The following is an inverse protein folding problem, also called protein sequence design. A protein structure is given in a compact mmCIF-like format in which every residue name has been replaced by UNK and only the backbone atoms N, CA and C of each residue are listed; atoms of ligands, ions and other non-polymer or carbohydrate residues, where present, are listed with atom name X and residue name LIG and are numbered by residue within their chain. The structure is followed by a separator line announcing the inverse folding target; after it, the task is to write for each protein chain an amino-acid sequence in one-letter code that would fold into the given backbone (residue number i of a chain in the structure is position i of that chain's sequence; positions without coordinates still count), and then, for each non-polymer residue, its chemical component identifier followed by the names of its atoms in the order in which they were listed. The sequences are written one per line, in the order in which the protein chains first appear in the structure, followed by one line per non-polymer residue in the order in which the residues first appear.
data_IF_727658967701
#
_entry.id   IF_727658967701
#
_cell.length_a   1.000
_cell.length_b   1.000
_cell.length_c   1.000
_cell.angle_alpha   90.00
_cell.angle_beta   90.00
_cell.angle_gamma   90.00
#
_symmetry.space_group_name_H-M   'P 1'
#
loop_
_entity.id
_entity.type
_entity.pdbx_description
1 polymer ?
#
# COMPACT_ATOMS: atom_id res chain seq x y z
N UNK A 1 75.46 -35.34 37.70
CA UNK A 1 74.93 -34.26 38.18
C UNK A 1 73.50 -34.42 37.72
N UNK A 2 72.60 -34.56 37.95
CA UNK A 2 71.27 -34.37 38.00
C UNK A 2 70.80 -33.20 38.16
N UNK A 3 70.11 -32.16 37.61
CA UNK A 3 69.40 -31.19 37.88
C UNK A 3 67.86 -31.30 37.91
N UNK A 4 67.80 -31.26 39.10
CA UNK A 4 66.48 -31.44 39.80
C UNK A 4 65.45 -30.08 39.17
N UNK A 5 64.09 -30.43 38.22
CA UNK A 5 63.22 -28.83 37.98
C UNK A 5 62.20 -28.91 38.76
N UNK A 6 62.06 -28.01 39.84
CA UNK A 6 61.66 -27.67 41.05
C UNK A 6 60.18 -27.87 40.52
N UNK A 7 59.33 -28.20 41.27
CA UNK A 7 58.34 -28.20 40.84
C UNK A 7 56.69 -27.00 41.15
N UNK A 8 57.67 -25.92 41.59
CA UNK A 8 56.77 -24.54 41.96
C UNK A 8 56.11 -23.80 41.19
N UNK A 9 56.35 -24.27 39.28
CA UNK A 9 56.12 -23.05 38.03
C UNK A 9 54.65 -22.96 37.77
N UNK A 10 53.99 -24.38 38.69
CA UNK A 10 52.42 -24.71 38.35
C UNK A 10 51.53 -23.82 39.17
N UNK A 11 51.63 -22.92 39.71
CA UNK A 11 50.69 -22.13 40.69
C UNK A 11 50.30 -20.69 39.51
N UNK A 12 48.57 -20.71 38.79
CA UNK A 12 48.12 -19.80 38.49
C UNK A 12 47.82 -18.95 39.58
N UNK A 13 48.55 -17.45 39.45
CA UNK A 13 47.78 -16.55 40.27
C UNK A 13 46.47 -16.07 39.74
N UNK A 14 45.15 -16.47 39.81
CA UNK A 14 43.68 -16.16 39.69
C UNK A 14 43.50 -15.02 40.87
N UNK A 15 43.04 -13.93 40.99
CA UNK A 15 43.29 -13.06 41.71
C UNK A 15 41.42 -12.64 41.91
N UNK A 16 40.16 -13.77 41.98
CA UNK A 16 38.81 -13.30 41.93
C UNK A 16 38.47 -11.92 42.03
N UNK A 17 38.92 -10.93 42.74
CA UNK A 17 38.64 -9.84 43.13
C UNK A 17 38.22 -8.60 42.40
N UNK A 18 38.77 -8.99 41.04
CA UNK A 18 38.68 -8.23 40.37
C UNK A 18 37.61 -8.47 39.06
N UNK A 19 36.74 -9.04 39.40
CA UNK A 19 35.46 -9.22 38.64
C UNK A 19 34.25 -8.98 39.40
N UNK A 20 34.48 -7.85 40.66
CA UNK A 20 33.26 -7.30 41.30
C UNK A 20 32.57 -6.44 40.93
N UNK A 21 31.79 -6.93 39.84
CA UNK A 21 30.79 -5.53 38.87
C UNK A 21 30.87 -4.29 39.17
N UNK A 22 31.73 -3.56 38.27
CA UNK A 22 31.46 -2.33 38.54
C UNK A 22 29.83 -1.44 38.25
N UNK A 23 29.30 -0.56 39.13
CA UNK A 23 27.81 -0.35 39.03
C UNK A 23 27.98 0.65 37.92
N UNK A 24 27.34 0.08 36.60
CA UNK A 24 27.43 1.16 35.19
C UNK A 24 26.74 2.53 35.29
N UNK A 25 25.54 2.22 36.50
CA UNK A 25 24.77 3.49 36.70
C UNK A 25 25.47 4.70 37.58
N UNK A 26 25.96 5.51 36.80
CA UNK A 26 26.51 6.57 37.52
C UNK A 26 25.03 7.58 37.41
N UNK A 27 25.08 8.67 38.65
CA UNK A 27 24.57 9.47 39.10
C UNK A 27 23.48 10.40 37.79
N UNK A 28 25.02 10.39 37.08
CA UNK A 28 24.29 11.37 35.73
C UNK A 28 23.95 10.46 34.40
N UNK A 29 23.62 9.18 34.88
CA UNK A 29 22.22 8.80 33.55
C UNK A 29 21.08 9.02 34.23
N UNK A 30 20.89 8.78 35.76
CA UNK A 30 19.71 9.02 36.44
C UNK A 30 19.30 10.97 36.25
N UNK A 31 20.15 11.71 36.67
CA UNK A 31 20.11 12.84 35.57
C UNK A 31 19.60 13.40 34.38
N UNK A 32 19.87 12.85 33.83
CA UNK A 32 19.78 12.31 32.01
C UNK A 32 18.10 11.92 31.92
N UNK A 33 18.01 10.96 32.06
CA UNK A 33 16.77 10.22 32.31
C UNK A 33 15.22 10.98 33.14
N UNK A 34 15.85 11.74 33.93
CA UNK A 34 14.82 12.84 34.45
C UNK A 34 14.69 13.91 33.89
N UNK A 35 16.24 14.66 33.20
CA UNK A 35 15.54 16.18 32.44
C UNK A 35 14.73 15.34 31.31
N UNK A 36 15.12 14.52 30.13
CA UNK A 36 14.62 13.76 29.47
C UNK A 36 12.66 13.35 30.05
N UNK A 37 12.94 13.08 31.27
CA UNK A 37 11.36 13.03 31.51
C UNK A 37 10.29 14.36 31.59
N UNK A 38 10.75 15.03 32.49
CA UNK A 38 10.57 16.67 32.50
C UNK A 38 10.46 17.61 31.40
N UNK A 39 11.35 16.83 30.38
CA UNK A 39 11.40 17.40 28.73
C UNK A 39 9.76 16.99 28.01
N UNK A 40 9.68 15.42 28.35
CA UNK A 40 8.53 14.76 27.74
C UNK A 40 7.32 15.17 28.54
N UNK A 41 7.28 15.60 29.68
CA UNK A 41 6.41 16.24 30.52
C UNK A 41 6.19 17.69 29.76
N UNK A 42 6.40 18.51 30.04
CA UNK A 42 6.75 19.80 29.21
C UNK A 42 6.20 19.68 27.97
N UNK A 43 6.52 19.11 27.26
CA UNK A 43 6.05 18.81 26.14
C UNK A 43 4.84 18.56 25.64
N UNK A 44 4.24 17.50 26.38
CA UNK A 44 2.98 17.02 26.95
C UNK A 44 1.90 17.94 27.07
N UNK A 45 2.57 19.26 28.13
CA UNK A 45 1.55 20.38 28.61
C UNK A 45 1.28 21.40 27.36
N UNK A 46 2.06 21.25 26.72
CA UNK A 46 1.94 22.41 25.66
C UNK A 46 0.61 22.02 24.36
N UNK A 47 0.96 20.47 24.45
CA UNK A 47 -0.22 19.69 23.50
C UNK A 47 -1.65 20.06 24.19
N UNK A 48 -1.90 20.24 25.27
CA UNK A 48 -2.81 19.98 26.08
C UNK A 48 -3.63 21.36 26.35
N UNK A 49 -2.84 22.68 26.09
CA UNK A 49 -3.37 24.30 26.37
C UNK A 49 -3.48 24.76 24.99
N UNK A 50 -3.35 23.61 23.93
CA UNK A 50 -3.84 24.13 22.32
C UNK A 50 -4.92 24.74 21.85
N UNK A 51 -6.49 23.77 22.26
CA UNK A 51 -7.34 23.73 21.78
C UNK A 51 -8.47 24.67 22.66
N UNK A 52 -7.79 25.60 23.31
CA UNK A 52 -8.77 26.28 24.31
C UNK A 52 -8.36 27.99 23.98
N UNK A 53 -7.60 28.40 22.53
CA UNK A 53 -7.28 30.22 22.56
C UNK A 53 -7.61 30.21 21.01
N UNK A 54 -7.70 29.24 20.62
CA UNK A 54 -8.75 30.07 18.62
C UNK A 54 -9.84 29.20 18.56
N UNK A 55 -11.02 30.30 19.30
CA UNK A 55 -11.57 30.29 18.75
C UNK A 55 -12.66 30.61 17.11
N UNK A 56 -12.82 29.69 16.55
CA UNK A 56 -13.02 30.04 14.82
C UNK A 56 -14.06 30.80 15.01
N UNK A 57 -13.95 32.20 14.78
CA UNK A 57 -14.87 33.41 14.05
C UNK A 57 -15.68 32.87 12.84
N UNK A 58 -16.74 33.04 13.38
CA UNK A 58 -17.90 32.91 12.26
C UNK A 58 -17.51 33.88 10.97
N UNK A 59 -17.73 33.41 9.76
CA UNK A 59 -17.75 34.23 8.27
C UNK A 59 -18.78 34.34 8.38
N UNK A 60 -18.97 35.56 8.40
CA UNK A 60 -20.61 36.61 8.08
C UNK A 60 -20.45 37.69 7.02
N UNK A 61 -21.18 37.13 5.84
CA UNK A 61 -20.39 38.13 4.38
C UNK A 61 -20.61 37.02 3.37
N UNK A 62 -21.97 36.88 3.25
CA UNK A 62 -22.45 37.49 1.70
C UNK A 62 -22.59 37.96 0.28
N UNK A 63 -23.54 36.61 -0.18
CA UNK A 63 -24.33 36.54 -1.36
C UNK A 63 -25.23 35.24 -1.42
N UNK A 64 -26.26 35.67 -1.19
CA UNK A 64 -27.41 34.41 -1.23
C UNK A 64 -27.24 34.96 -2.79
N UNK A 65 -27.00 34.21 -3.48
CA UNK A 65 -28.12 33.31 -5.08
C UNK A 65 -29.06 32.60 -4.65
N UNK A 66 -30.28 33.38 -4.33
CA UNK A 66 -31.24 32.12 -4.65
C UNK A 66 -31.23 31.90 -6.09
N UNK A 67 -31.02 30.95 -6.58
CA UNK A 67 -31.63 30.04 -7.60
C UNK A 67 -32.84 28.97 -7.29
N UNK A 68 -33.90 29.70 -7.35
CA UNK A 68 -35.20 29.18 -7.55
C UNK A 68 -35.58 28.40 -8.32
N UNK A 69 -35.65 27.29 -8.73
CA UNK A 69 -36.34 26.93 -10.11
C UNK A 69 -37.76 27.16 -10.39
N UNK A 70 -37.49 28.01 -11.56
CA UNK A 70 -39.12 28.86 -12.23
C UNK A 70 -38.52 28.37 -13.68
N UNK A 71 -39.61 27.05 -14.51
CA UNK A 71 -39.68 26.67 -15.30
C UNK A 71 -40.61 27.80 -16.31
N UNK A 72 -39.49 28.33 -16.79
CA UNK A 72 -39.75 28.74 -18.55
C UNK A 72 -39.67 28.06 -19.51
N UNK A 73 -41.15 27.74 -20.32
CA UNK A 73 -40.95 26.50 -22.03
C UNK A 73 -39.74 27.57 -22.49
N UNK A 74 -39.12 26.97 -23.56
CA UNK A 74 -38.28 27.14 -24.16
C UNK A 74 -38.55 27.86 -25.68
N UNK A 75 -40.08 28.01 -25.58
CA UNK A 75 -41.11 28.08 -26.70
C UNK A 75 -40.47 29.67 -27.05
N UNK A 76 -40.49 30.42 -26.59
CA UNK A 76 -40.90 31.73 -26.56
C UNK A 76 -39.35 32.61 -27.71
N UNK A 77 -37.90 31.45 -27.69
CA UNK A 77 -37.00 31.93 -28.08
C UNK A 77 -36.76 31.88 -29.80
N UNK A 78 -38.30 31.32 -30.52
CA UNK A 78 -38.38 31.13 -32.04
C UNK A 78 -39.50 31.66 -32.13
N UNK A 79 -40.01 32.55 -31.58
CA UNK A 79 -40.64 33.76 -32.30
C UNK A 79 -39.97 35.32 -32.60
N UNK A 80 -39.25 35.24 -33.41
CA UNK A 80 -38.55 36.43 -33.68
C UNK A 80 -37.59 36.44 -35.14
N UNK A 81 -38.52 35.95 -35.89
CA UNK A 81 -37.83 35.66 -38.00
C UNK A 81 -38.98 35.94 -38.80
N UNK A 82 -38.77 37.24 -39.09
CA UNK A 82 -39.90 37.72 -39.90
C UNK A 82 -40.46 36.48 -40.85
N UNK A 83 -41.83 36.36 -41.10
CA UNK A 83 -42.30 35.98 -42.50
C UNK A 83 -41.82 36.67 -43.83
N UNK A 84 -40.76 36.37 -44.71
CA UNK A 84 -41.14 37.24 -46.03
C UNK A 84 -41.82 35.75 -46.83
N UNK A 85 -42.88 36.08 -47.76
CA UNK A 85 -43.29 34.59 -48.51
C UNK A 85 -42.85 35.25 -50.13
N UNK A 86 -41.37 34.91 -50.42
CA UNK A 86 -41.36 34.16 -51.61
C UNK A 86 -41.66 32.88 -52.38
N UNK A 87 -42.47 32.75 -53.29
CA UNK A 87 -42.67 31.76 -53.97
C UNK A 87 -41.89 31.93 -55.10
N UNK A 88 -41.37 30.46 -55.21
CA UNK A 88 -40.90 30.27 -56.73
C UNK A 88 -39.34 29.88 -56.84
N UNK A 89 -39.45 28.55 -57.54
CA UNK A 89 -38.72 27.37 -57.81
C UNK A 89 -38.15 26.02 -57.31
N UNK A 90 -39.51 25.54 -57.94
CA UNK A 90 -38.80 23.90 -57.93
C UNK A 90 -37.88 23.85 -58.98
N UNK A 91 -36.56 23.61 -58.44
CA UNK A 91 -35.47 23.23 -59.16
C UNK A 91 -34.43 22.60 -58.00
N UNK A 92 -35.09 20.96 -58.60
CA UNK A 92 -34.15 19.74 -58.77
C UNK A 92 -32.75 20.01 -58.68
N UNK A 93 -31.64 20.04 -58.09
CA UNK A 93 -30.29 19.63 -58.98
C UNK A 93 -30.43 18.71 -57.57
N UNK A 94 -30.19 17.00 -58.07
CA UNK A 94 -29.35 16.27 -57.63
C UNK A 94 -28.02 15.87 -57.74
N UNK A 95 -27.43 16.98 -57.21
CA UNK A 95 -25.90 17.10 -58.26
C UNK A 95 -25.07 18.02 -56.59
N UNK A 96 -24.62 16.64 -55.55
CA UNK A 96 -23.90 16.57 -54.61
C UNK A 96 -23.82 16.38 -53.74
N UNK A 97 -24.92 14.87 -53.26
CA UNK A 97 -25.15 14.19 -52.26
C UNK A 97 -24.09 13.63 -51.96
N UNK A 98 -22.91 12.76 -52.85
CA UNK A 98 -22.40 12.21 -51.95
C UNK A 98 -21.13 12.68 -51.61
N UNK A 99 -20.89 13.86 -51.27
CA UNK A 99 -19.62 14.65 -50.70
C UNK A 99 -20.18 14.87 -49.31
N UNK A 100 -21.86 15.20 -48.92
CA UNK A 100 -22.35 15.48 -48.15
C UNK A 100 -22.42 14.28 -47.26
N UNK A 101 -22.78 13.21 -48.04
CA UNK A 101 -23.01 11.88 -47.38
C UNK A 101 -21.67 11.22 -46.49
N UNK A 102 -20.82 11.04 -47.80
CA UNK A 102 -19.47 11.31 -46.85
C UNK A 102 -18.83 12.00 -45.61
N UNK A 103 -19.20 13.33 -45.70
CA UNK A 103 -18.88 14.56 -44.90
C UNK A 103 -20.01 13.73 -43.10
N UNK A 104 -20.44 13.81 -43.84
CA UNK A 104 -21.85 13.38 -42.19
C UNK A 104 -21.78 11.57 -42.06
N UNK A 105 -20.72 10.95 -42.65
CA UNK A 105 -20.31 9.76 -42.22
C UNK A 105 -19.22 9.70 -41.89
N UNK A 106 -18.07 10.64 -42.31
CA UNK A 106 -16.82 11.03 -41.18
C UNK A 106 -17.09 11.45 -39.67
N UNK A 107 -17.77 12.66 -39.59
CA UNK A 107 -18.39 13.19 -38.51
C UNK A 107 -19.35 12.25 -37.39
N UNK A 108 -20.20 11.20 -38.14
CA UNK A 108 -20.38 10.27 -36.65
C UNK A 108 -19.50 9.64 -36.91
N UNK A 109 -18.52 9.05 -37.22
CA UNK A 109 -17.35 8.02 -37.18
C UNK A 109 -16.45 8.80 -36.25
N UNK A 110 -16.04 9.64 -35.76
CA UNK A 110 -15.40 10.80 -35.38
C UNK A 110 -15.55 11.00 -34.49
N UNK A 111 -17.35 11.21 -33.90
CA UNK A 111 -18.09 11.66 -32.65
C UNK A 111 -18.32 9.63 -32.08
N UNK A 112 -18.52 8.90 -32.49
CA UNK A 112 -18.13 7.58 -32.09
C UNK A 112 -16.87 7.19 -31.57
N UNK A 113 -15.69 7.40 -32.22
CA UNK A 113 -14.44 7.31 -31.63
C UNK A 113 -14.16 8.08 -30.57
N UNK A 114 -14.77 9.56 -30.28
CA UNK A 114 -14.29 10.35 -29.53
C UNK A 114 -15.20 9.67 -28.01
N UNK A 115 -16.65 9.29 -28.47
CA UNK A 115 -16.58 8.52 -26.95
C UNK A 115 -15.99 7.46 -26.32
N UNK A 116 -16.00 6.55 -27.81
CA UNK A 116 -14.90 5.45 -27.31
C UNK A 116 -13.95 5.66 -26.41
N UNK A 117 -12.82 6.78 -26.87
CA UNK A 117 -11.89 7.16 -26.11
C UNK A 117 -12.10 8.14 -24.39
N UNK A 118 -13.38 8.36 -24.70
CA UNK A 118 -13.60 9.21 -23.60
C UNK A 118 -13.83 8.67 -22.66
N UNK A 119 -15.20 7.44 -23.11
CA UNK A 119 -15.49 6.05 -21.83
C UNK A 119 -14.49 5.09 -21.20
N UNK A 120 -13.09 5.16 -21.87
CA UNK A 120 -11.73 3.97 -21.72
C UNK A 120 -11.49 5.56 -21.03
N UNK A 121 -11.13 6.87 -21.02
CA UNK A 121 -10.53 7.87 -20.45
C UNK A 121 -11.63 7.90 -19.09
N UNK A 122 -12.06 7.54 -18.85
CA UNK A 122 -13.74 7.97 -17.60
C UNK A 122 -13.21 6.66 -16.71
N UNK A 123 -13.13 5.19 -17.56
CA UNK A 123 -12.91 3.97 -16.72
C UNK A 123 -11.46 3.57 -16.05
N UNK A 124 -10.36 4.43 -16.96
CA UNK A 124 -9.21 4.68 -16.36
C UNK A 124 -9.03 5.68 -15.18
N UNK A 125 -9.34 6.36 -15.12
CA UNK A 125 -10.05 7.40 -14.14
C UNK A 125 -10.62 7.21 -12.69
N UNK A 126 -11.66 5.74 -12.79
CA UNK A 126 -12.13 5.43 -12.32
C UNK A 126 -11.38 4.07 -11.45
N UNK A 127 -10.56 3.27 -12.36
CA UNK A 127 -9.54 2.78 -11.68
C UNK A 127 -8.28 3.49 -10.33
N UNK A 128 -7.53 4.81 -11.15
CA UNK A 128 -6.97 5.23 -10.54
C UNK A 128 -7.33 5.62 -8.99
N UNK A 129 -9.06 5.82 -8.78
CA UNK A 129 -9.80 6.44 -7.70
C UNK A 129 -9.88 5.07 -6.86
N UNK A 130 -9.84 4.05 -7.66
CA UNK A 130 -10.32 2.85 -6.71
C UNK A 130 -8.54 2.49 -6.29
N UNK A 131 -7.68 2.15 -6.70
CA UNK A 131 -6.47 2.61 -6.70
C UNK A 131 -5.86 3.37 -5.12
N UNK A 132 -6.04 4.51 -5.63
CA UNK A 132 -5.78 5.52 -4.32
C UNK A 132 -6.36 5.12 -3.02
N UNK A 133 -7.94 4.94 -2.95
CA UNK A 133 -8.67 3.96 -2.28
C UNK A 133 -8.27 2.85 -1.17
N UNK A 134 -7.57 2.00 -2.23
CA UNK A 134 -7.10 0.57 -2.12
C UNK A 134 -5.30 1.06 -1.43
N UNK A 135 -4.80 1.53 -1.97
CA UNK A 135 -3.53 2.06 -0.65
C UNK A 135 -3.46 2.31 0.73
N UNK A 136 -4.92 3.43 0.77
CA UNK A 136 -5.26 3.22 2.61
C UNK A 136 -5.55 1.78 3.31
N UNK A 137 -6.06 2.22 4.54
CA UNK A 137 -6.14 0.84 5.66
C UNK A 137 -7.40 0.72 5.63
N UNK A 138 -8.59 1.56 5.17
CA UNK A 138 -9.73 1.31 4.85
C UNK A 138 -10.32 -0.04 3.93
N UNK A 139 -11.47 -0.18 4.27
CA UNK A 139 -12.39 -0.85 3.50
C UNK A 139 -13.07 0.12 2.30
N UNK A 140 -12.76 -0.51 0.66
CA UNK A 140 -12.69 0.54 -0.37
C UNK A 140 -13.93 -0.38 -1.23
N UNK A 141 -15.01 -1.22 -0.73
CA UNK A 141 -16.06 -1.87 -1.65
C UNK A 141 -17.11 -0.59 -2.14
N UNK A 142 -17.27 0.40 -1.92
CA UNK A 142 -17.38 1.49 -2.75
C UNK A 142 -17.26 1.69 -3.75
N UNK A 143 -15.92 1.55 -3.70
CA UNK A 143 -15.02 2.19 -5.26
C UNK A 143 -15.11 1.15 -6.27
N UNK A 144 -14.98 -0.68 -5.93
CA UNK A 144 -15.24 -1.25 -6.34
C UNK A 144 -16.19 -1.62 -6.84
N UNK A 145 -17.44 -1.38 -6.32
CA UNK A 145 -18.99 -1.46 -7.08
C UNK A 145 -19.06 -0.07 -8.08
N UNK A 146 -18.13 1.35 -7.80
CA UNK A 146 -18.10 2.09 -9.04
C UNK A 146 -17.64 1.49 -9.95
N UNK A 147 -16.90 0.90 -10.01
CA UNK A 147 -15.77 0.12 -11.33
C UNK A 147 -16.36 -1.09 -11.55
N UNK A 148 -16.93 -1.68 -11.23
CA UNK A 148 -17.56 -2.74 -11.43
C UNK A 148 -18.87 -2.70 -12.86
N UNK A 149 -19.27 -1.31 -12.19
CA UNK A 149 -20.76 -0.91 -13.65
C UNK A 149 -20.19 -0.47 -14.76
N UNK A 150 -18.59 -0.03 -14.57
CA UNK A 150 -17.59 0.64 -15.88
C UNK A 150 -17.07 -0.71 -16.55
N UNK A 151 -16.49 -1.10 -15.68
CA UNK A 151 -15.73 -2.65 -16.21
C UNK A 151 -16.10 -3.90 -16.31
N UNK A 152 -17.34 -4.44 -16.17
CA UNK A 152 -17.92 -5.48 -15.77
C UNK A 152 -17.24 -6.85 -16.38
N UNK A 153 -17.11 -7.72 -15.28
CA UNK A 153 -16.99 -9.54 -16.23
C UNK A 153 -15.20 -9.11 -15.55
N UNK A 154 -14.20 -8.58 -15.25
CA UNK A 154 -13.02 -8.61 -14.49
C UNK A 154 -12.83 -9.92 -13.61
N UNK A 155 -11.82 -10.38 -13.93
CA UNK A 155 -11.39 -11.49 -12.99
C UNK A 155 -10.93 -11.03 -11.84
N UNK A 156 -9.72 -9.66 -11.87
CA UNK A 156 -9.12 -9.30 -10.34
C UNK A 156 -10.68 -8.79 -9.96
N UNK A 157 -11.22 -7.72 -10.18
CA UNK A 157 -12.46 -7.13 -9.68
C UNK A 157 -12.92 -7.89 -8.71
N UNK A 158 -13.05 -9.27 -9.46
CA UNK A 158 -13.66 -10.17 -8.29
C UNK A 158 -13.20 -11.12 -7.44
N UNK A 159 -11.82 -11.15 -7.83
CA UNK A 159 -10.73 -11.70 -6.24
C UNK A 159 -10.57 -10.12 -5.21
N UNK A 160 -10.53 -9.08 -5.66
CA UNK A 160 -10.77 -7.53 -4.79
C UNK A 160 -12.29 -7.94 -3.85
N UNK A 161 -12.90 -8.49 -4.57
CA UNK A 161 -14.21 -8.58 -3.74
C UNK A 161 -14.25 -8.80 -1.89
N UNK A 162 -13.66 -9.79 -1.66
CA UNK A 162 -13.55 -10.29 -0.66
C UNK A 162 -12.19 -9.91 0.13
N UNK A 163 -11.15 -9.14 -0.58
CA UNK A 163 -10.59 -8.02 0.51
C UNK A 163 -10.64 -7.01 0.31
N UNK A 164 -11.71 -5.98 -0.20
CA UNK A 164 -12.76 -4.84 -0.37
C UNK A 164 -12.93 -4.19 1.09
N UNK A 165 -13.73 -5.48 1.25
CA UNK A 165 -14.69 -5.84 2.72
C UNK A 165 -13.62 -5.33 3.81
N UNK A 166 -12.18 -5.57 3.95
CA UNK A 166 -11.34 -5.79 5.07
C UNK A 166 -10.20 -4.49 4.79
N UNK A 167 -10.24 -4.96 4.01
CA UNK A 167 -9.25 -3.65 3.80
C UNK A 167 -7.31 -3.96 4.44
N UNK A 168 -6.15 -3.97 3.91
CA UNK A 168 -5.17 -3.90 4.34
C UNK A 168 -4.68 -3.01 4.82
N UNK A 169 -3.37 -2.95 5.79
CA UNK A 169 -2.88 -1.65 6.50
C UNK A 169 -1.65 -1.16 5.26
N UNK A 170 -1.21 -0.01 5.46
CA UNK A 170 -0.73 1.06 4.69
C UNK A 170 1.12 -0.18 4.79
N UNK A 171 1.30 0.26 3.22
CA UNK A 171 3.08 -0.48 3.83
C UNK A 171 3.56 0.58 5.03
N UNK A 172 3.71 1.78 5.26
CA UNK A 172 3.84 1.89 6.40
C UNK A 172 3.28 1.66 7.83
N UNK A 173 2.25 1.27 7.90
CA UNK A 173 1.27 0.66 8.52
C UNK A 173 2.17 -0.80 9.13
N UNK A 174 2.44 -1.40 8.02
CA UNK A 174 3.48 -2.92 7.88
C UNK A 174 4.50 -2.92 8.40
N UNK A 175 5.14 -1.63 8.14
CA UNK A 175 6.71 -1.71 8.35
C UNK A 175 6.66 -1.45 10.27
N UNK A 176 5.71 -0.11 10.52
CA UNK A 176 5.72 -0.21 11.92
C UNK A 176 5.21 -1.40 12.70
N UNK A 177 4.23 -2.29 12.40
CA UNK A 177 3.41 -3.28 12.90
C UNK A 177 4.61 -4.35 13.04
N UNK A 178 5.40 -4.31 12.03
CA UNK A 178 6.66 -4.88 12.06
C UNK A 178 7.74 -5.21 12.94
N UNK A 179 8.13 -3.51 13.24
CA UNK A 179 8.79 -3.70 14.38
C UNK A 179 8.62 -3.75 15.63
N UNK A 180 7.43 -3.49 16.01
CA UNK A 180 7.06 -3.46 17.43
C UNK A 180 6.99 -5.32 17.54
N UNK A 181 7.24 -6.12 16.31
CA UNK A 181 6.90 -7.62 16.84
C UNK A 181 8.61 -7.90 16.49
N UNK A 182 9.26 -7.69 15.93
CA UNK A 182 10.47 -7.89 15.75
C UNK A 182 10.88 -8.39 16.77
N UNK A 183 11.14 -7.35 17.82
CA UNK A 183 11.85 -8.07 19.05
C UNK A 183 11.20 -9.22 19.65
N UNK A 184 9.67 -9.37 19.99
CA UNK A 184 9.28 -10.78 20.50
C UNK A 184 9.99 -11.82 19.60
N UNK A 185 9.74 -11.84 18.17
CA UNK A 185 10.18 -13.03 16.97
C UNK A 185 11.72 -13.17 16.89
N UNK A 186 12.39 -12.36 17.55
CA UNK A 186 13.84 -12.64 17.56
C UNK A 186 14.35 -13.38 18.63
N UNK A 187 13.56 -13.10 20.05
CA UNK A 187 13.32 -13.48 21.20
C UNK A 187 12.70 -15.41 20.98
N UNK A 188 11.69 -15.12 20.75
CA UNK A 188 11.21 -16.82 20.32
C UNK A 188 11.83 -17.22 19.59
N UNK A 189 12.85 -17.03 18.47
CA UNK A 189 13.30 -17.48 17.79
C UNK A 189 14.65 -18.18 18.46
N UNK A 190 15.83 -17.39 19.20
CA UNK A 190 16.20 -18.22 20.32
C UNK A 190 16.28 -18.82 21.47
N UNK A 191 15.07 -18.87 21.90
CA UNK A 191 14.33 -19.62 22.80
C UNK A 191 13.00 -20.73 22.23
N UNK A 192 12.81 -21.27 21.66
CA UNK A 192 12.26 -22.34 21.34
C UNK A 192 11.81 -22.75 22.35
N UNK A 193 10.46 -22.62 22.80
CA UNK A 193 10.06 -22.80 24.59
C UNK A 193 9.64 -24.49 24.53
N UNK A 194 9.73 -25.57 25.89
CA UNK A 194 9.96 -26.59 26.33
C UNK A 194 9.09 -27.27 25.44
N UNK A 195 7.82 -27.03 24.74
CA UNK A 195 6.83 -27.61 23.82
C UNK A 195 7.60 -28.17 22.37
N UNK A 196 8.58 -27.41 22.03
CA UNK A 196 8.87 -27.82 21.23
C UNK A 196 9.74 -29.12 20.96
N UNK A 197 10.27 -29.52 22.19
CA UNK A 197 10.71 -30.53 22.43
C UNK A 197 9.90 -31.89 22.42
N UNK A 198 8.65 -31.90 22.38
CA UNK A 198 7.96 -33.36 22.07
C UNK A 198 7.45 -33.09 20.83
N UNK A 199 7.02 -32.32 20.06
CA UNK A 199 6.65 -32.06 18.49
C UNK A 199 7.74 -32.47 17.86
N UNK A 200 8.75 -31.77 18.10
CA UNK A 200 9.86 -31.95 17.09
C UNK A 200 10.84 -32.98 17.79
N UNK A 201 10.65 -34.03 18.92
CA UNK A 201 11.33 -35.93 18.77
C UNK A 201 10.67 -36.45 18.41
N UNK A 202 9.11 -36.28 17.73
CA UNK A 202 8.40 -36.96 17.03
C UNK A 202 8.79 -36.51 15.18
N UNK A 203 8.90 -35.66 14.94
CA UNK A 203 9.77 -35.00 13.54
C UNK A 203 10.93 -35.06 13.28
N UNK A 204 11.94 -35.63 14.66
CA UNK A 204 13.72 -35.80 14.87
C UNK A 204 13.68 -37.49 14.21
N UNK A 205 12.92 -37.92 14.81
CA UNK A 205 12.67 -39.21 14.49
C UNK A 205 12.47 -39.26 13.25
N UNK A 206 11.84 -38.99 12.50
CA UNK A 206 11.37 -39.07 10.80
C UNK A 206 12.29 -37.84 10.02
N UNK A 207 13.35 -37.35 10.63
CA UNK A 207 13.80 -36.26 9.95
C UNK A 207 15.46 -36.51 9.76
N UNK A 208 15.75 -37.63 10.82
CA UNK A 208 17.10 -37.92 11.19
C UNK A 208 17.73 -38.68 10.05
N UNK A 209 17.00 -39.50 8.64
CA UNK A 209 17.60 -39.17 7.40
C UNK A 209 17.81 -38.58 6.84
N UNK A 210 17.46 -37.11 6.91
CA UNK A 210 17.63 -35.94 5.85
C UNK A 210 18.49 -34.39 7.27
N UNK A 211 19.55 -34.86 7.55
CA UNK A 211 19.91 -33.98 8.47
C UNK A 211 21.66 -33.59 8.06
N UNK A 212 20.87 -32.55 6.82
CA UNK A 212 22.14 -31.82 6.42
C UNK A 212 22.31 -31.05 7.23
N UNK A 213 23.79 -31.19 7.76
CA UNK A 213 24.61 -29.88 8.94
C UNK A 213 24.89 -28.79 8.49
N UNK A 214 24.38 -28.01 8.27
CA UNK A 214 24.11 -26.19 7.38
C UNK A 214 24.78 -25.93 8.66
N UNK A 215 26.46 -26.09 8.87
CA UNK A 215 27.09 -25.86 9.77
C UNK A 215 28.04 -24.56 8.88
N UNK A 216 28.13 -23.70 8.32
CA UNK A 216 28.91 -22.70 7.76
C UNK A 216 28.88 -21.75 6.84
N UNK A 217 27.49 -20.67 7.12
CA UNK A 217 27.83 -18.95 6.74
C UNK A 217 26.92 -17.98 7.87
N UNK A 218 28.41 -17.64 8.42
CA UNK A 218 28.39 -16.57 9.40
C UNK A 218 28.75 -15.21 8.85
N UNK A 219 27.80 -14.69 8.04
CA UNK A 219 27.00 -13.55 7.62
C UNK A 219 25.91 -13.44 7.28
N UNK A 220 24.58 -13.28 7.49
CA UNK A 220 23.45 -12.72 6.72
C UNK A 220 22.10 -13.71 7.33
N UNK A 221 22.22 -15.14 7.88
CA UNK A 221 21.41 -16.24 8.33
C UNK A 221 20.93 -16.54 9.51
N UNK A 222 21.67 -15.48 10.78
CA UNK A 222 20.99 -15.12 11.90
C UNK A 222 19.49 -14.79 12.26
N UNK A 223 18.33 -15.08 12.95
CA UNK A 223 17.31 -14.69 12.59
C UNK A 223 16.98 -13.18 13.03
N UNK A 224 17.88 -12.80 13.99
CA UNK A 224 18.27 -10.90 13.88
C UNK A 224 18.23 -10.59 12.57
N UNK A 225 19.13 -11.18 11.64
CA UNK A 225 19.95 -10.61 10.31
C UNK A 225 18.97 -10.43 9.26
N UNK A 226 17.79 -11.63 9.54
CA UNK A 226 16.69 -12.00 8.56
C UNK A 226 15.16 -10.96 8.63
N UNK A 227 15.30 -10.65 10.63
CA UNK A 227 14.37 -9.80 10.46
C UNK A 227 14.72 -8.45 10.61
N UNK A 228 15.79 -7.91 10.81
CA UNK A 228 16.72 -6.85 10.19
C UNK A 228 16.70 -6.33 8.75
N UNK A 229 16.83 -7.23 7.58
CA UNK A 229 16.55 -7.27 6.51
C UNK A 229 15.11 -7.31 5.87
N UNK A 230 14.23 -8.19 6.44
CA UNK A 230 13.14 -7.42 6.71
C UNK A 230 12.21 -6.32 6.93
N UNK A 231 12.90 -5.82 8.07
CA UNK A 231 12.58 -4.20 8.47
C UNK A 231 13.00 -3.37 7.18
N UNK A 232 14.60 -3.45 6.94
CA UNK A 232 14.99 -2.59 5.43
C UNK A 232 13.76 -2.51 4.32
N UNK A 233 13.54 -4.14 4.11
CA UNK A 233 12.91 -4.00 2.95
C UNK A 233 11.33 -3.10 3.25
N UNK A 234 10.78 -3.09 4.09
CA UNK A 234 9.39 -3.04 4.56
C UNK A 234 9.76 -1.31 4.68
N UNK A 235 10.77 -0.64 5.11
CA UNK A 235 11.23 0.82 4.98
C UNK A 235 11.02 1.68 3.59
N UNK A 236 11.58 0.41 3.00
CA UNK A 236 11.51 0.62 1.59
C UNK A 236 10.47 0.66 0.09
N UNK A 237 9.51 0.06 1.10
CA UNK A 237 7.92 -0.16 0.88
C UNK A 237 8.02 -1.66 0.29
N UNK A 238 8.87 -2.32 0.34
CA UNK A 238 9.07 -3.99 -0.47
C UNK A 238 8.35 -4.57 0.56
N UNK A 239 7.06 -4.65 0.36
CA UNK A 239 6.30 -5.88 1.68
C UNK A 239 6.65 -7.39 0.65
N UNK A 240 6.44 -7.53 -0.26
CA UNK A 240 7.29 -9.17 -1.07
C UNK A 240 8.16 -9.26 -0.13
N UNK A 241 9.42 -8.67 -0.84
CA UNK A 241 10.50 -9.06 -0.52
C UNK A 241 11.11 -9.15 0.92
N UNK A 242 10.05 -8.48 1.72
CA UNK A 242 9.83 -8.84 3.21
C UNK A 242 9.33 -10.13 3.66
N UNK A 243 8.53 -10.07 3.35
CA UNK A 243 8.17 -11.85 3.26
C UNK A 243 8.89 -12.79 3.05
N UNK A 244 9.76 -12.60 2.07
CA UNK A 244 10.39 -13.67 1.52
C UNK A 244 11.85 -13.83 2.60
N UNK A 245 12.49 -12.43 2.43
CA UNK A 245 12.96 -12.43 3.53
C UNK A 245 13.11 -13.35 4.71
N UNK A 246 11.63 -13.56 5.20
CA UNK A 246 11.59 -14.17 6.49
C UNK A 246 11.28 -15.93 6.00
N UNK A 247 11.26 -16.18 5.38
CA UNK A 247 10.85 -17.59 4.53
C UNK A 247 12.14 -18.47 5.67
N UNK A 248 13.13 -18.26 5.80
CA UNK A 248 14.03 -19.39 6.94
C UNK A 248 13.63 -18.92 7.82
N UNK A 249 13.33 -18.37 8.57
CA UNK A 249 12.34 -18.44 9.67
C UNK A 249 11.95 -19.02 10.14
N UNK A 250 12.23 -19.39 11.95
CA UNK A 250 11.71 -20.72 12.52
C UNK A 250 10.70 -20.92 12.71
N UNK A 251 10.20 -21.62 13.26
CA UNK A 251 8.20 -22.16 13.30
C UNK A 251 7.87 -20.78 14.75
N UNK A 252 8.96 -20.95 15.90
CA UNK A 252 8.15 -20.25 16.99
C UNK A 252 8.29 -18.65 16.68
N UNK A 253 9.45 -18.37 15.84
CA UNK A 253 9.30 -16.64 15.23
C UNK A 253 7.96 -16.13 14.27
N UNK A 254 8.00 -16.98 13.61
CA UNK A 254 6.83 -17.55 12.60
C UNK A 254 5.56 -17.09 13.09
N UNK A 255 5.30 -17.87 14.32
CA UNK A 255 3.72 -18.38 15.14
C UNK A 255 3.64 -16.24 15.78
N UNK A 256 4.84 -16.04 16.17
CA UNK A 256 4.76 -14.50 16.86
C UNK A 256 4.32 -13.49 15.81
N UNK A 257 4.61 -13.75 14.55
CA UNK A 257 4.75 -12.96 13.23
C UNK A 257 3.26 -13.51 12.18
N UNK A 258 2.41 -14.60 12.99
CA UNK A 258 1.29 -14.90 11.91
C UNK A 258 0.63 -14.03 12.00
N UNK A 259 -0.15 -13.10 12.69
CA UNK A 259 -0.87 -11.67 12.20
C UNK A 259 -0.98 -10.99 11.47
N UNK A 260 0.69 -10.39 11.54
CA UNK A 260 1.52 -9.79 10.39
C UNK A 260 1.43 -10.63 9.05
N UNK A 261 1.98 -11.32 9.01
CA UNK A 261 2.13 -12.45 7.84
C UNK A 261 0.93 -12.18 7.21
N UNK A 262 -0.35 -12.36 7.41
CA UNK A 262 -2.18 -12.63 7.15
C UNK A 262 -2.17 -10.99 6.16
N UNK A 263 -1.53 -10.25 7.32
CA UNK A 263 -2.00 -8.53 6.88
C UNK A 263 -1.08 -8.01 5.41
N UNK A 264 0.39 -9.01 5.88
CA UNK A 264 1.00 -8.31 4.05
C UNK A 264 0.74 -8.97 3.61
N UNK A 265 0.48 -10.72 3.06
CA UNK A 265 0.12 -11.08 2.18
C UNK A 265 -1.58 -10.48 1.74
N UNK A 266 -2.30 -10.19 2.12
CA UNK A 266 -3.87 -9.41 1.51
C UNK A 266 -3.18 -8.22 1.20
N UNK A 267 -2.18 -7.30 1.96
CA UNK A 267 -1.65 -6.15 1.01
C UNK A 267 -0.93 -6.54 0.12
N UNK A 268 -0.07 -7.20 -0.28
CA UNK A 268 0.32 -8.05 -1.81
C UNK A 268 -0.41 -8.44 -2.87
N UNK A 269 -1.79 -8.95 -2.23
CA UNK A 269 -2.82 -9.45 -3.14
C UNK A 269 -3.17 -8.47 -3.71
N UNK A 270 -4.23 -7.50 -2.79
CA UNK A 270 -4.63 -6.20 -2.90
C UNK A 270 -4.04 -5.44 -4.31
N UNK A 271 -2.54 -5.46 -3.79
CA UNK A 271 -1.44 -4.44 -4.53
C UNK A 271 -1.17 -4.90 -5.84
N UNK A 272 -1.36 -6.48 -6.24
CA UNK A 272 -1.14 -7.24 -7.60
C UNK A 272 -2.19 -7.40 -8.41
N UNK A 273 -3.29 -7.24 -7.80
CA UNK A 273 -5.05 -6.97 -8.67
C UNK A 273 -5.36 -5.74 -8.85
N UNK A 274 -4.84 -4.48 -7.85
CA UNK A 274 -5.21 -3.15 -8.55
C UNK A 274 -4.41 -2.54 -9.28
N UNK A 275 -2.68 -3.24 -9.38
CA UNK A 275 -1.69 -3.06 -10.73
C UNK A 275 -2.12 -3.59 -11.89
N UNK A 276 -2.63 -4.59 -11.66
CA UNK A 276 -3.48 -5.51 -12.57
C UNK A 276 -4.61 -4.69 -13.76
N UNK A 277 -5.50 -4.68 -12.87
CA UNK A 277 -6.58 -3.87 -13.25
C UNK A 277 -5.95 -2.44 -13.73
N UNK A 278 -5.02 -1.93 -13.26
CA UNK A 278 -4.93 -0.38 -14.05
C UNK A 278 -3.85 -0.90 -14.93
N UNK A 279 -3.16 -1.59 -15.25
CA UNK A 279 -2.34 -2.09 -16.71
C UNK A 279 -3.34 -1.99 -17.76
N UNK A 280 -4.49 -3.19 -17.53
CA UNK A 280 -5.41 -3.46 -18.34
C UNK A 280 -6.31 -2.75 -18.72
N UNK A 281 -6.52 -1.39 -17.94
CA UNK A 281 -7.33 -0.01 -18.23
C UNK A 281 -6.81 1.10 -19.09
N UNK A 282 -5.19 0.73 -18.92
CA UNK A 282 -4.17 1.68 -19.83
C UNK A 282 -3.76 1.07 -20.68
N UNK A 283 -3.50 0.05 -20.85
CA UNK A 283 -3.69 -0.80 -22.49
C UNK A 283 -5.07 -0.57 -23.22
N UNK A 284 -6.23 -0.85 -22.61
CA UNK A 284 -7.19 -0.38 -23.68
C UNK A 284 -7.42 1.61 -24.32
N UNK A 285 -6.93 2.34 -22.72
CA UNK A 285 -6.98 3.71 -23.54
C UNK A 285 -5.86 3.67 -24.81
N UNK A 286 -4.56 3.27 -24.47
CA UNK A 286 -3.76 3.17 -25.57
C UNK A 286 -4.35 2.41 -26.35
N UNK A 287 -5.35 1.39 -26.91
CA UNK A 287 -5.44 0.96 -27.62
C UNK A 287 -6.47 1.65 -28.56
N UNK A 288 -7.53 2.13 -27.88
CA UNK A 288 -8.46 2.79 -28.47
C UNK A 288 -8.01 4.48 -28.99
N UNK A 289 -7.41 5.17 -28.27
CA UNK A 289 -6.34 6.15 -28.68
C UNK A 289 -5.69 6.06 -30.03
N UNK A 290 -5.16 5.04 -29.93
CA UNK A 290 -4.29 4.53 -31.37
C UNK A 290 -5.42 4.11 -32.37
N UNK A 291 -6.34 3.93 -32.41
CA UNK A 291 -7.07 3.46 -33.14
C UNK A 291 -7.97 4.92 -33.80
N UNK A 292 -8.32 5.69 -33.01
CA UNK A 292 -8.46 6.90 -33.04
C UNK A 292 -8.10 7.78 -33.81
N UNK A 293 -6.28 7.77 -33.87
CA UNK A 293 -5.33 8.31 -34.29
C UNK A 293 -5.56 8.40 -36.14
N UNK A 294 -5.82 9.53 -36.97
CA UNK A 294 -5.82 9.53 -37.74
C UNK A 294 -4.81 8.85 -38.40
N UNK A 295 -4.60 7.38 -39.55
CA UNK A 295 -3.38 7.21 -40.35
C UNK A 295 -3.32 8.49 -41.54
N UNK A 296 -1.79 8.84 -41.16
CA UNK A 296 -1.21 10.05 -41.94
C UNK A 296 -0.65 9.28 -43.16
N UNK A 297 -0.94 10.01 -44.40
CA UNK A 297 -0.69 9.21 -45.39
C UNK A 297 0.59 9.27 -46.18
#
# INVERSE_FOLDING_TARGET
MNADVDPAEIAAPSDPALYARRRVMGPGVWAWLFLCLVCVALGAGVAWFGPSLFSPRPQAGESAVSATPSPQPIAERVASGSALPLEGGAASSPASTLPDERLAARITALEASQKTVADAAIAALAVATLAEAAETSRPFGPELLGLERVLPGSPDLRALEPLSRTGAPTRAGLATQFGNLAGRAASASRNPGVDADLFSRVRYALSSIVSIRHVGSTKGSTPDALLARAQALLDEGDVEGAVAALDPLNDSAREVLAPWFVAANRRIEIDRHVSAVRADALAELSRVSRAAAPVAP
#
